data_IF_860600079454
#
_entry.id   IF_860600079454
#
_cell.length_a   1.000
_cell.length_b   1.000
_cell.length_c   1.000
_cell.angle_alpha   90.00
_cell.angle_beta   90.00
_cell.angle_gamma   90.00
#
_symmetry.space_group_name_H-M   'P 1'
#
loop_
_entity.id
_entity.type
_entity.pdbx_description
1 polymer ?
#
# COMPACT_ATOMS: atom_id res chain seq x y z
N UNK A 1 -7.50 -28.14 -2.14
CA UNK A 1 -6.53 -28.15 -3.72
C UNK A 1 -7.32 -26.89 -4.18
N UNK A 2 -6.38 -25.67 -4.37
CA UNK A 2 -6.87 -24.78 -5.07
C UNK A 2 -6.27 -24.81 -6.76
N UNK A 3 -7.45 -25.31 -7.05
CA UNK A 3 -7.90 -24.70 -8.39
C UNK A 3 -8.19 -23.71 -8.90
N UNK A 4 -7.39 -23.44 -9.71
CA UNK A 4 -7.78 -21.47 -10.94
C UNK A 4 -8.67 -21.78 -11.70
N UNK A 5 -9.94 -21.27 -10.79
CA UNK A 5 -10.94 -21.57 -11.39
C UNK A 5 -11.04 -20.53 -12.67
N UNK A 6 -10.88 -21.50 -14.02
CA UNK A 6 -10.67 -20.93 -15.35
C UNK A 6 -12.33 -20.74 -15.67
N UNK A 7 -12.54 -21.55 -14.94
CA UNK A 7 -14.51 -21.33 -16.30
C UNK A 7 -15.34 -19.94 -15.11
N UNK A 8 -14.80 -19.49 -14.16
CA UNK A 8 -15.23 -18.09 -14.03
C UNK A 8 -14.48 -16.59 -14.02
N UNK A 9 -13.80 -17.64 -15.34
CA UNK A 9 -12.67 -16.21 -15.92
C UNK A 9 -14.02 -15.43 -17.08
N UNK A 10 -14.28 -14.13 -16.84
CA UNK A 10 -15.04 -13.54 -17.35
C UNK A 10 -14.29 -13.00 -18.53
N UNK A 11 -15.25 -13.64 -20.08
CA UNK A 11 -15.26 -13.52 -20.97
C UNK A 11 -14.40 -12.54 -22.04
N UNK A 12 -13.46 -11.86 -21.61
CA UNK A 12 -12.71 -10.62 -22.10
C UNK A 12 -12.58 -10.57 -23.19
N UNK A 13 -12.10 -9.47 -23.97
CA UNK A 13 -11.79 -9.07 -25.19
C UNK A 13 -9.82 -9.57 -25.22
N UNK A 14 -9.22 -8.88 -23.88
CA UNK A 14 -7.88 -9.67 -23.82
C UNK A 14 -7.46 -9.78 -22.47
N UNK A 15 -6.83 -10.25 -22.22
CA UNK A 15 -6.18 -10.29 -20.68
C UNK A 15 -4.59 -10.07 -20.77
N UNK A 16 -4.04 -8.67 -19.65
CA UNK A 16 -2.74 -8.51 -19.47
C UNK A 16 -2.00 -9.44 -18.22
N UNK A 17 -0.80 -9.85 -18.52
CA UNK A 17 0.04 -10.87 -16.93
C UNK A 17 1.40 -9.92 -17.15
N UNK A 18 1.84 -9.56 -15.82
CA UNK A 18 2.97 -9.10 -15.62
C UNK A 18 3.91 -9.85 -14.63
N UNK A 19 4.95 -10.54 -14.75
CA UNK A 19 5.69 -11.06 -14.06
C UNK A 19 6.10 -9.98 -13.04
N UNK A 20 5.77 -8.81 -12.82
CA UNK A 20 5.90 -7.94 -11.35
C UNK A 20 5.22 -8.51 -10.13
N UNK A 21 4.37 -8.54 -10.31
CA UNK A 21 3.49 -9.38 -9.40
C UNK A 21 3.75 -10.55 -8.97
N UNK A 22 3.91 -11.30 -10.50
CA UNK A 22 4.55 -12.96 -9.76
C UNK A 22 5.52 -13.32 -9.39
N UNK A 23 6.69 -12.66 -9.58
CA UNK A 23 8.17 -12.26 -9.44
C UNK A 23 8.59 -11.18 -8.92
N UNK A 24 9.09 -9.99 -9.93
CA UNK A 24 9.54 -8.73 -9.48
C UNK A 24 9.69 -7.95 -10.71
N UNK A 25 8.89 -6.71 -10.04
CA UNK A 25 9.21 -5.86 -10.56
C UNK A 25 9.91 -4.94 -11.70
N UNK A 26 11.27 -5.78 -11.11
CA UNK A 26 12.82 -5.49 -11.83
C UNK A 26 12.85 -6.25 -13.00
N UNK A 27 11.85 -7.12 -13.17
CA UNK A 27 11.94 -7.55 -14.22
C UNK A 27 11.50 -7.23 -15.90
N UNK A 28 10.39 -6.31 -15.85
CA UNK A 28 10.19 -5.38 -16.51
C UNK A 28 9.56 -6.08 -17.78
N UNK A 29 8.92 -7.40 -17.47
CA UNK A 29 8.00 -8.27 -18.28
C UNK A 29 6.85 -8.49 -18.10
N UNK A 30 5.64 -8.57 -19.40
CA UNK A 30 4.79 -9.13 -19.02
C UNK A 30 3.96 -9.44 -20.75
N UNK A 31 3.15 -10.20 -20.76
CA UNK A 31 2.46 -10.60 -21.85
C UNK A 31 0.86 -10.09 -21.86
N UNK A 32 0.23 -10.16 -23.05
CA UNK A 32 -0.95 -9.75 -23.44
C UNK A 32 -1.76 -10.99 -23.75
N UNK A 33 -2.40 -11.76 -23.72
CA UNK A 33 -3.29 -12.54 -24.64
C UNK A 33 -4.89 -11.67 -24.93
N UNK A 34 -5.13 -11.74 -26.52
CA UNK A 34 -6.19 -11.02 -26.91
C UNK A 34 -7.36 -12.21 -27.62
N UNK A 35 -8.13 -11.69 -27.70
CA UNK A 35 -9.20 -12.54 -28.66
C UNK A 35 -9.05 -12.18 -30.23
N UNK A 36 -8.46 -13.40 -31.20
CA UNK A 36 -8.46 -12.83 -32.55
C UNK A 36 -9.51 -11.89 -33.09
N UNK A 37 -10.63 -12.88 -32.47
CA UNK A 37 -12.44 -11.50 -32.96
C UNK A 37 -12.61 -11.03 -31.59
N UNK A 38 -13.09 -9.44 -31.53
CA UNK A 38 -13.19 -8.90 -33.25
C UNK A 38 -12.20 -8.47 -33.24
N UNK A 39 -11.22 -8.12 -34.63
CA UNK A 39 -10.43 -7.77 -35.25
C UNK A 39 -9.62 -6.58 -34.54
N UNK A 40 -10.78 -6.15 -34.23
CA UNK A 40 -10.45 -4.64 -33.84
C UNK A 40 -9.38 -4.63 -32.43
N UNK A 41 -9.59 -5.57 -31.39
CA UNK A 41 -8.55 -5.95 -30.47
C UNK A 41 -6.82 -6.17 -30.98
N UNK A 42 -6.96 -6.99 -31.58
CA UNK A 42 -5.75 -7.27 -32.69
C UNK A 42 -4.92 -5.85 -33.19
N UNK A 43 -5.76 -5.75 -33.81
CA UNK A 43 -5.10 -4.08 -34.52
C UNK A 43 -4.91 -3.21 -33.74
N UNK A 44 -5.75 -3.15 -32.57
CA UNK A 44 -5.35 -2.17 -31.01
C UNK A 44 -4.07 -2.19 -30.76
N UNK A 45 -3.62 -3.67 -30.33
CA UNK A 45 -2.55 -4.16 -29.71
C UNK A 45 -1.33 -4.01 -30.80
N UNK A 46 -1.18 -4.54 -31.85
CA UNK A 46 -0.04 -4.17 -32.92
C UNK A 46 -0.08 -2.71 -32.99
N UNK A 47 -0.90 -1.82 -33.35
CA UNK A 47 -0.65 -0.44 -33.66
C UNK A 47 0.02 0.02 -32.36
N UNK A 48 -0.33 -0.16 -31.00
CA UNK A 48 0.42 0.51 -30.02
C UNK A 48 2.01 -0.42 -29.55
N UNK A 49 2.03 -1.16 -30.10
CA UNK A 49 3.38 -1.98 -30.22
C UNK A 49 4.32 -1.53 -31.20
N UNK A 50 3.68 -1.43 -32.43
CA UNK A 50 4.33 -0.37 -33.41
C UNK A 50 5.29 1.03 -33.33
N UNK A 51 4.60 1.58 -32.39
CA UNK A 51 5.03 2.62 -31.98
C UNK A 51 6.45 3.09 -30.60
N UNK A 52 6.63 1.50 -30.09
CA UNK A 52 7.83 1.33 -29.41
C UNK A 52 8.97 0.87 -30.31
N UNK A 53 9.12 0.78 -31.87
CA UNK A 53 10.42 0.04 -31.94
C UNK A 53 10.90 0.91 -31.96
N UNK A 54 12.04 1.47 -31.11
CA UNK A 54 13.32 1.64 -31.40
C UNK A 54 14.65 1.14 -31.14
N UNK A 55 15.76 1.11 -31.97
CA UNK A 55 16.65 0.07 -31.28
C UNK A 55 17.48 0.06 -30.24
N UNK A 56 17.24 1.30 -28.73
CA UNK A 56 17.27 0.97 -27.31
C UNK A 56 16.50 0.50 -26.75
N UNK A 57 15.02 0.02 -27.43
CA UNK A 57 14.50 -0.40 -26.58
C UNK A 57 14.36 -1.91 -27.31
N UNK A 58 14.93 -2.65 -28.37
CA UNK A 58 15.43 -3.81 -29.04
C UNK A 58 16.33 -4.46 -28.12
N UNK A 59 17.35 -3.78 -27.40
CA UNK A 59 18.22 -4.55 -26.70
C UNK A 59 18.54 -4.72 -25.25
N UNK A 60 17.18 -3.81 -25.00
CA UNK A 60 16.97 -4.28 -23.84
C UNK A 60 15.55 -4.97 -23.80
N UNK A 61 15.28 -5.49 -24.77
CA UNK A 61 14.17 -6.04 -24.98
C UNK A 61 14.38 -7.34 -25.15
N UNK A 62 15.50 -7.68 -25.40
CA UNK A 62 16.12 -9.44 -25.91
C UNK A 62 17.21 -9.70 -24.31
N UNK A 63 17.54 -9.19 -23.86
CA UNK A 63 18.05 -9.19 -22.63
C UNK A 63 16.89 -9.64 -21.56
N UNK A 64 15.73 -8.99 -21.64
CA UNK A 64 14.36 -9.12 -20.67
C UNK A 64 14.24 -10.33 -21.28
N UNK A 65 13.76 -10.26 -22.27
CA UNK A 65 13.29 -11.17 -23.35
C UNK A 65 14.23 -13.15 -22.63
N UNK A 66 15.29 -12.91 -22.89
CA UNK A 66 16.30 -14.08 -22.22
C UNK A 66 15.84 -14.12 -21.03
N UNK A 67 16.02 -13.29 -19.76
CA UNK A 67 15.28 -13.50 -18.52
C UNK A 67 14.05 -13.24 -18.30
N UNK A 68 12.77 -13.57 -19.04
CA UNK A 68 11.71 -13.51 -18.81
C UNK A 68 11.75 -15.36 -19.28
N UNK A 69 12.48 -15.94 -20.51
CA UNK A 69 12.71 -16.98 -20.52
C UNK A 69 12.84 -18.07 -19.47
N UNK A 70 14.35 -17.45 -18.70
CA UNK A 70 15.19 -18.40 -17.88
C UNK A 70 13.82 -18.20 -16.56
N UNK A 71 13.48 -17.51 -16.04
CA UNK A 71 12.56 -17.00 -14.93
C UNK A 71 11.15 -18.39 -15.13
N UNK A 72 10.68 -18.18 -16.24
CA UNK A 72 9.64 -19.13 -16.97
C UNK A 72 9.97 -20.46 -16.67
N UNK A 73 10.70 -20.86 -17.35
CA UNK A 73 11.05 -22.13 -17.06
C UNK A 73 11.72 -22.82 -15.40
N UNK A 74 11.85 -21.49 -15.01
CA UNK A 74 12.28 -21.76 -13.28
C UNK A 74 10.93 -21.87 -12.57
N UNK A 75 10.07 -21.14 -12.94
CA UNK A 75 8.75 -21.18 -12.26
C UNK A 75 7.76 -22.32 -12.59
N UNK A 76 8.41 -22.65 -14.17
CA UNK A 76 6.99 -24.01 -14.75
C UNK A 76 8.12 -25.32 -14.53
N UNK A 77 9.32 -25.02 -13.77
CA UNK A 77 9.58 -26.14 -13.89
C UNK A 77 9.14 -27.50 -12.81
N UNK A 78 8.14 -26.88 -12.27
CA UNK A 78 7.01 -28.12 -12.18
C UNK A 78 6.05 -27.39 -12.28
N UNK A 79 4.74 -28.77 -12.37
CA UNK A 79 3.72 -28.51 -12.76
C UNK A 79 3.09 -27.71 -11.62
N UNK A 80 1.94 -26.59 -12.02
CA UNK A 80 1.55 -25.91 -10.87
C UNK A 80 0.53 -26.43 -10.25
N UNK A 81 0.52 -27.59 -10.31
CA UNK A 81 -0.57 -28.40 -9.46
C UNK A 81 0.54 -28.87 -8.29
N UNK A 82 1.49 -28.83 -8.40
CA UNK A 82 2.71 -29.42 -7.08
C UNK A 82 3.10 -28.40 -6.36
N UNK A 83 2.48 -28.78 -5.39
CA UNK A 83 2.63 -27.72 -3.92
C UNK A 83 4.15 -26.70 -3.90
N UNK A 84 5.14 -28.18 -4.21
CA UNK A 84 6.49 -27.90 -4.21
C UNK A 84 6.49 -26.71 -5.89
N UNK A 85 6.17 -26.48 -6.22
CA UNK A 85 5.98 -25.46 -7.18
C UNK A 85 6.63 -24.15 -7.22
N UNK A 86 6.99 -23.32 -7.67
CA UNK A 86 7.04 -22.04 -7.63
C UNK A 86 5.55 -21.39 -6.98
N UNK A 87 4.86 -21.79 -7.50
CA UNK A 87 3.43 -21.34 -7.74
C UNK A 87 2.75 -21.82 -6.93
N UNK A 88 2.78 -23.18 -6.50
CA UNK A 88 2.55 -23.92 -4.62
C UNK A 88 3.38 -22.97 -3.31
N UNK A 89 4.57 -22.84 -3.78
CA UNK A 89 4.97 -22.23 -2.80
C UNK A 89 4.92 -20.56 -2.25
N UNK A 90 4.57 -19.97 -3.64
CA UNK A 90 4.53 -18.47 -3.50
C UNK A 90 2.74 -18.70 -3.14
N UNK A 91 2.02 -18.98 -3.23
CA UNK A 91 0.27 -19.16 -2.76
C UNK A 91 0.39 -19.88 -1.23
N UNK A 92 1.33 -20.17 -0.88
CA UNK A 92 1.56 -20.46 0.65
C UNK A 92 2.10 -19.28 1.71
N UNK A 93 3.08 -19.04 0.92
CA UNK A 93 3.52 -18.02 1.55
C UNK A 93 2.58 -16.45 1.32
N UNK A 94 1.64 -16.19 0.55
CA UNK A 94 0.49 -15.68 0.37
C UNK A 94 -0.82 -15.81 1.53
N UNK A 95 -0.80 -16.64 1.31
CA UNK A 95 -2.44 -17.33 2.54
C UNK A 95 -1.39 -17.33 3.77
N UNK A 96 -0.06 -17.56 4.13
CA UNK A 96 0.37 -17.12 5.46
C UNK A 96 0.38 -15.33 6.01
N UNK A 97 0.82 -14.83 4.99
CA UNK A 97 1.00 -12.86 5.04
C UNK A 97 -0.91 -12.92 5.54
N UNK A 98 -1.53 -13.74 4.47
CA UNK A 98 -2.56 -12.55 4.37
C UNK A 98 -3.44 -13.42 5.83
N UNK A 99 -3.00 -14.72 6.56
CA UNK A 99 -3.42 -14.66 7.93
C UNK A 99 -2.53 -13.79 8.86
N UNK A 100 -1.35 -13.80 8.57
CA UNK A 100 -0.75 -12.64 9.75
C UNK A 100 -1.62 -11.36 9.85
N UNK A 101 -2.00 -10.72 8.76
CA UNK A 101 -2.95 -9.20 8.05
C UNK A 101 -4.23 -9.69 9.04
N UNK A 102 -5.03 -10.40 9.05
CA UNK A 102 -6.74 -10.92 9.34
C UNK A 102 -6.58 -11.31 10.60
N UNK A 103 -5.44 -11.45 11.08
CA UNK A 103 -5.62 -12.35 12.53
C UNK A 103 -4.64 -10.87 13.26
N UNK A 104 -3.62 -10.06 12.94
CA UNK A 104 -3.72 -8.77 13.57
C UNK A 104 -4.69 -8.00 13.81
N UNK A 105 -5.78 -7.81 12.65
CA UNK A 105 -6.90 -6.71 13.07
C UNK A 105 -8.24 -7.39 13.26
N UNK A 106 -8.20 -8.59 13.72
CA UNK A 106 -9.33 -9.44 13.79
C UNK A 106 -10.00 -8.69 15.42
N UNK A 107 -11.38 -8.08 15.07
CA UNK A 107 -12.32 -7.45 15.90
C UNK A 107 -11.11 -5.98 16.66
N UNK A 108 -10.29 -5.60 15.57
CA UNK A 108 -9.88 -4.46 16.18
C UNK A 108 -11.01 -3.08 15.78
N UNK A 109 -11.20 -2.16 17.11
CA UNK A 109 -11.49 -1.25 17.06
C UNK A 109 -11.83 -0.16 16.25
N UNK A 110 -10.36 0.09 15.12
CA UNK A 110 -10.00 1.16 14.98
C UNK A 110 -10.37 1.04 13.29
N UNK A 111 -10.38 -0.26 12.56
CA UNK A 111 -10.27 -0.57 11.35
C UNK A 111 -10.72 -1.97 10.97
N UNK A 112 -10.86 -2.57 9.63
CA UNK A 112 -11.53 -3.65 9.43
C UNK A 112 -10.38 -3.87 8.45
N UNK A 113 -10.29 -5.26 7.88
CA UNK A 113 -9.81 -5.62 6.08
C UNK A 113 -11.02 -5.53 5.38
N UNK A 114 -10.95 -5.55 4.60
CA UNK A 114 -12.39 -5.39 3.66
C UNK A 114 -12.17 -5.91 2.80
N UNK A 115 -11.33 -6.67 2.04
CA UNK A 115 -11.10 -7.66 0.69
C UNK A 115 -10.62 -9.05 1.21
N UNK A 116 -11.56 -9.91 0.44
CA UNK A 116 -11.07 -12.12 0.90
C UNK A 116 -9.60 -11.48 0.20
N UNK A 117 -8.88 -12.54 0.73
CA UNK A 117 -7.80 -13.42 0.38
C UNK A 117 -7.03 -13.29 -0.57
N UNK A 118 -6.96 -11.85 -1.14
CA UNK A 118 -6.95 -12.28 -2.93
C UNK A 118 -5.75 -11.02 -3.48
N UNK A 119 -5.19 -11.58 -3.93
CA UNK A 119 -4.00 -10.49 -5.12
C UNK A 119 -2.95 -9.90 -3.66
N UNK A 120 -2.34 -8.53 -3.89
CA UNK A 120 -0.85 -8.40 -3.25
C UNK A 120 -1.18 -6.96 -2.08
N UNK A 121 -2.04 -6.89 -2.04
CA UNK A 121 -2.97 -5.71 -1.12
C UNK A 121 -3.97 -6.10 -0.24
N UNK A 122 -3.65 -5.76 1.08
CA UNK A 122 -4.74 -5.84 1.90
C UNK A 122 -5.50 -4.25 2.11
N UNK A 123 -6.84 -4.04 2.07
CA UNK A 123 -7.76 -2.76 1.84
C UNK A 123 -7.85 -3.18 3.28
N UNK A 124 -7.85 -1.43 3.96
CA UNK A 124 -8.45 -1.34 4.96
C UNK A 124 -8.67 0.18 5.50
N UNK A 125 -10.07 -0.31 6.06
CA UNK A 125 -10.84 0.16 5.91
C UNK A 125 -10.97 0.94 7.58
N UNK A 126 -11.31 2.42 7.73
CA UNK A 126 -11.07 2.58 9.51
C UNK A 126 -12.88 3.54 9.78
N UNK A 127 -13.08 2.55 11.26
CA UNK A 127 -14.28 2.95 11.99
C UNK A 127 -14.47 3.90 12.36
N UNK A 128 -15.99 3.71 12.56
CA UNK A 128 -16.06 5.08 13.28
C UNK A 128 -16.17 4.74 15.26
N UNK A 129 -16.23 6.37 15.83
CA UNK A 129 -15.18 7.32 15.91
C UNK A 129 -14.17 7.96 15.07
N UNK A 130 -12.89 6.68 14.99
CA UNK A 130 -11.61 7.28 13.77
C UNK A 130 -11.87 7.83 12.30
N UNK A 131 -12.61 7.81 11.75
CA UNK A 131 -12.86 8.26 10.88
C UNK A 131 -12.01 9.88 10.55
N UNK A 132 -11.84 10.28 9.44
CA UNK A 132 -11.17 11.47 9.30
C UNK A 132 -9.90 11.50 10.13
N UNK A 133 -9.35 10.91 11.08
CA UNK A 133 -8.03 10.94 11.74
C UNK A 133 -7.06 10.83 11.14
N UNK A 134 -7.15 9.88 9.72
CA UNK A 134 -6.39 10.39 9.49
C UNK A 134 -5.78 10.97 8.29
N UNK A 135 -4.57 11.22 8.22
CA UNK A 135 -4.26 12.75 7.40
C UNK A 135 -3.07 11.99 6.44
N UNK A 136 -2.73 12.65 5.54
CA UNK A 136 -1.62 12.63 4.51
C UNK A 136 -1.27 11.31 4.00
N UNK A 137 -0.18 11.31 2.85
CA UNK A 137 0.11 9.85 1.67
C UNK A 137 -0.06 8.55 2.38
N UNK A 138 0.89 8.76 3.81
CA UNK A 138 1.19 7.34 4.74
C UNK A 138 0.19 7.56 5.23
N UNK A 139 -0.38 6.45 5.81
CA UNK A 139 -1.24 6.15 6.83
C UNK A 139 -0.69 6.46 8.36
N UNK A 140 -0.87 7.79 9.16
CA UNK A 140 -0.57 7.70 10.21
C UNK A 140 -0.27 6.81 11.56
N UNK A 141 -1.86 6.65 11.68
CA UNK A 141 -2.05 4.82 12.33
C UNK A 141 -1.04 4.06 11.86
N UNK A 142 -0.51 3.56 10.89
CA UNK A 142 0.14 2.55 11.02
C UNK A 142 1.43 2.91 10.80
N UNK A 143 2.07 4.53 10.74
CA UNK A 143 2.72 4.99 10.73
C UNK A 143 3.56 5.33 12.62
N UNK A 144 2.61 6.12 13.66
CA UNK A 144 2.77 6.49 14.62
C UNK A 144 2.55 4.95 15.76
N UNK A 145 1.47 4.25 15.34
CA UNK A 145 0.98 3.56 16.51
C UNK A 145 1.28 2.07 16.47
N UNK A 146 1.90 1.34 15.14
CA UNK A 146 2.36 0.20 14.79
C UNK A 146 3.83 0.84 14.50
N UNK A 147 4.19 1.47 13.98
CA UNK A 147 5.36 1.41 13.74
C UNK A 147 6.06 1.18 12.27
N UNK A 148 4.91 1.10 11.18
CA UNK A 148 5.05 0.86 10.10
C UNK A 148 5.08 2.30 8.97
N UNK A 149 6.03 1.92 8.08
CA UNK A 149 6.10 3.12 7.09
C UNK A 149 6.08 3.06 5.73
N UNK A 150 6.72 1.58 5.07
CA UNK A 150 6.71 2.04 3.60
C UNK A 150 5.93 0.86 3.31
N UNK A 151 4.89 0.09 3.52
CA UNK A 151 3.70 -1.02 2.94
C UNK A 151 2.57 -0.17 3.20
N UNK A 152 2.12 0.84 3.38
CA UNK A 152 1.00 1.65 3.66
C UNK A 152 1.01 2.77 2.77
N UNK A 153 -0.24 3.00 2.36
CA UNK A 153 -0.59 4.72 1.81
C UNK A 153 -2.28 4.46 1.42
N UNK A 154 -2.40 5.50 1.22
CA UNK A 154 -4.23 5.94 1.33
C UNK A 154 -4.95 5.83 0.17
N UNK A 155 -5.39 4.97 -0.04
CA UNK A 155 -5.85 4.38 -1.25
C UNK A 155 -6.80 5.57 -2.17
N UNK A 156 -7.11 6.49 -1.44
CA UNK A 156 -7.99 7.53 -2.25
C UNK A 156 -7.31 8.24 -2.84
N UNK A 157 -6.21 8.42 -3.01
CA UNK A 157 -4.81 9.53 -3.88
C UNK A 157 -5.17 8.68 -5.32
N UNK A 158 -5.54 7.72 -5.34
CA UNK A 158 -5.46 7.25 -6.46
C UNK A 158 -6.92 8.01 -7.59
N UNK A 159 -7.27 8.99 -7.26
CA UNK A 159 -8.29 9.30 -8.02
C UNK A 159 -9.55 9.18 -8.05
N UNK A 160 -9.86 8.80 -7.22
CA UNK A 160 -11.05 8.36 -6.34
C UNK A 160 -11.20 10.05 -5.40
N UNK A 161 -11.74 10.96 -6.62
CA UNK A 161 -12.53 12.25 -6.38
C UNK A 161 -13.24 11.89 -4.53
N UNK A 162 -12.88 13.18 -3.68
CA UNK A 162 -14.26 13.17 -2.63
C UNK A 162 -15.66 12.84 -2.77
N UNK A 163 -15.94 13.29 -3.94
CA UNK A 163 -17.40 12.82 -4.74
C UNK A 163 -17.82 11.76 -4.56
N UNK A 164 -16.77 10.84 -5.16
CA UNK A 164 -16.82 9.42 -5.48
C UNK A 164 -16.99 8.51 -4.32
N UNK A 165 -16.05 8.86 -3.02
CA UNK A 165 -15.91 8.55 -1.96
C UNK A 165 -17.20 8.65 -1.18
N UNK A 166 -17.72 9.96 -1.13
CA UNK A 166 -19.14 10.32 -0.48
C UNK A 166 -19.65 9.52 -0.85
N UNK A 167 -20.30 9.94 -2.49
CA UNK A 167 -21.23 8.78 -3.01
C UNK A 167 -21.59 7.90 -2.84
N UNK A 168 -20.04 6.96 -2.46
CA UNK A 168 -20.16 5.30 -2.31
C UNK A 168 -20.28 5.04 -0.75
N UNK A 169 -19.56 5.60 -0.16
CA UNK A 169 -19.39 4.98 1.64
C UNK A 169 -20.78 6.04 2.03
N UNK A 170 -20.58 7.16 1.94
CA UNK A 170 -21.90 8.11 2.37
C UNK A 170 -20.88 9.29 3.15
N UNK A 171 -21.66 10.42 3.71
CA UNK A 171 -21.13 11.52 4.33
C UNK A 171 -20.43 11.13 5.72
N UNK A 172 -19.52 11.69 5.54
CA UNK A 172 -17.92 11.34 7.00
C UNK A 172 -17.05 10.72 6.38
N UNK A 173 -16.60 10.31 5.14
CA UNK A 173 -15.92 9.48 4.91
C UNK A 173 -15.22 10.13 3.93
N UNK A 174 -13.68 10.29 4.23
CA UNK A 174 -12.44 10.94 3.26
C UNK A 174 -11.73 9.73 1.94
N UNK A 175 -10.93 10.54 1.63
CA UNK A 175 -9.65 9.57 0.91
C UNK A 175 -9.09 8.93 2.10
N UNK A 176 -8.60 9.48 2.89
CA UNK A 176 -7.39 8.97 3.79
C UNK A 176 -8.22 7.69 5.03
N UNK A 177 -9.81 7.66 4.87
CA UNK A 177 -10.20 6.48 5.66
C UNK A 177 -10.23 5.17 5.04
N UNK A 178 -9.47 5.15 3.99
CA UNK A 178 -8.72 3.83 2.85
C UNK A 178 -7.68 3.63 3.11
N UNK A 179 -6.98 2.85 3.68
CA UNK A 179 -5.32 2.64 3.79
C UNK A 179 -5.17 1.28 2.99
N UNK A 180 -3.96 1.42 2.17
CA UNK A 180 -3.79 -0.24 1.25
C UNK A 180 -2.20 -0.72 1.81
N UNK A 181 -2.34 -1.70 2.31
CA UNK A 181 -1.37 -2.20 2.58
C UNK A 181 -0.51 -3.67 1.83
N UNK A 182 0.29 -3.30 1.33
CA UNK A 182 1.54 -3.86 0.68
C UNK A 182 1.84 -5.48 1.15
N UNK A 183 1.56 -6.34 -0.16
CA UNK A 183 1.85 -7.80 0.84
C UNK A 183 3.60 -8.13 0.27
N UNK A 184 4.00 -7.50 -0.27
CA UNK A 184 5.49 -8.14 -0.96
C UNK A 184 6.77 -7.93 -0.19
N UNK A 185 6.63 -7.54 1.23
CA UNK A 185 7.97 -7.98 2.18
C UNK A 185 7.82 -9.23 2.49
N UNK A 186 8.79 -9.54 3.29
CA UNK A 186 8.87 -10.79 4.05
C UNK A 186 8.24 -11.05 4.91
N UNK A 187 7.78 -12.35 5.48
CA UNK A 187 6.26 -12.88 6.42
C UNK A 187 6.66 -12.24 7.74
N UNK A 188 7.79 -12.19 8.02
CA UNK A 188 8.46 -11.63 9.31
C UNK A 188 7.61 -9.87 9.44
N UNK A 189 7.94 -9.27 8.67
CA UNK A 189 7.11 -8.11 8.56
C UNK A 189 5.91 -8.08 9.37
N UNK A 190 4.76 -8.70 8.42
CA UNK A 190 3.13 -8.98 8.79
C UNK A 190 2.87 -9.50 9.89
N UNK A 191 3.91 -10.62 10.76
CA UNK A 191 4.15 -11.29 11.93
C UNK A 191 4.14 -9.94 13.03
N UNK A 192 5.38 -9.59 12.74
CA UNK A 192 5.36 -8.53 14.04
C UNK A 192 4.73 -6.94 13.65
N UNK A 193 3.66 -6.90 12.36
CA UNK A 193 2.89 -5.92 12.70
C UNK A 193 1.57 -6.81 13.23
N UNK A 194 1.22 -7.60 13.33
CA UNK A 194 0.16 -8.29 13.72
C UNK A 194 0.29 -8.50 15.12
N UNK A 195 1.54 -8.79 15.77
CA UNK A 195 1.87 -8.09 17.03
C UNK A 195 1.43 -7.34 18.10
N UNK A 196 2.22 -6.17 16.92
CA UNK A 196 1.55 -5.26 17.50
C UNK A 196 0.15 -4.67 17.45
N UNK A 197 -0.64 -4.68 16.54
CA UNK A 197 -1.96 -5.21 16.51
C UNK A 197 -2.75 -5.30 17.47
N UNK A 198 -2.40 -6.39 17.52
CA UNK A 198 -3.36 -7.21 18.47
C UNK A 198 -3.03 -6.50 19.71
N UNK A 199 -1.80 -6.15 20.22
CA UNK A 199 -1.84 -5.24 21.86
C UNK A 199 -2.90 -4.43 21.44
N UNK A 200 -2.31 -3.19 20.46
CA UNK A 200 -3.32 -2.04 20.57
C UNK A 200 -4.71 -2.30 20.44
N UNK A 201 -4.91 -3.03 19.71
CA UNK A 201 -6.31 -2.96 19.23
C UNK A 201 -7.12 -3.78 20.66
N UNK A 202 -6.15 -4.65 21.30
CA UNK A 202 -7.18 -4.80 22.75
C UNK A 202 -7.34 -3.95 23.53
N UNK A 203 -6.23 -2.63 23.83
CA UNK A 203 -6.22 -2.56 24.90
C UNK A 203 -5.43 -0.82 24.32
N UNK A 204 -6.44 0.07 24.03
CA UNK A 204 -6.58 1.35 23.27
C UNK A 204 -5.50 2.16 23.85
N UNK A 205 -5.20 1.74 25.30
CA UNK A 205 -4.27 2.66 26.07
C UNK A 205 -3.01 2.36 25.78
N UNK A 206 -2.70 0.87 25.22
CA UNK A 206 -1.57 0.14 25.31
C UNK A 206 -0.91 0.58 24.04
N UNK A 207 1.03 0.45 24.17
CA UNK A 207 1.81 0.89 23.30
C UNK A 207 2.77 0.02 22.66
N UNK A 208 3.38 0.13 21.61
CA UNK A 208 5.06 -0.59 21.86
C UNK A 208 5.96 0.11 21.92
N UNK A 209 6.92 -0.21 22.69
CA UNK A 209 8.12 0.20 22.57
C UNK A 209 8.51 2.29 22.30
N UNK A 210 8.43 3.00 21.18
CA UNK A 210 8.83 4.30 20.89
C UNK A 210 7.39 4.70 20.56
N UNK A 211 6.11 3.92 20.01
CA UNK A 211 5.11 4.10 19.07
C UNK A 211 4.06 4.74 20.22
N UNK A 212 2.83 5.52 19.87
CA UNK A 212 2.13 6.00 20.92
C UNK A 212 0.96 4.72 20.59
N UNK A 213 -0.16 5.05 21.84
CA UNK A 213 -1.33 4.22 21.95
C UNK A 213 -2.24 4.63 20.92
N UNK A 214 -3.62 3.70 20.68
CA UNK A 214 -4.60 4.47 19.57
C UNK A 214 -5.02 5.93 20.41
N UNK A 215 -5.29 5.97 21.70
CA UNK A 215 -6.24 7.50 22.30
C UNK A 215 -5.17 8.42 22.22
N UNK A 216 -3.80 8.18 22.57
CA UNK A 216 -2.92 9.19 22.26
C UNK A 216 -2.61 9.42 20.68
N UNK A 217 -2.63 8.58 19.60
CA UNK A 217 -2.67 8.93 18.27
C UNK A 217 -3.71 9.71 18.60
N UNK A 218 -5.45 9.65 18.28
CA UNK A 218 -6.56 10.38 18.32
C UNK A 218 -6.23 11.27 18.83
N UNK A 219 -5.66 11.85 19.96
CA UNK A 219 -5.46 12.73 20.32
C UNK A 219 -4.36 14.16 19.86
N UNK A 220 -3.45 13.52 19.22
CA UNK A 220 -2.53 14.44 18.49
C UNK A 220 -3.17 14.49 17.32
N UNK A 221 -4.03 13.81 16.63
CA UNK A 221 -3.91 13.90 15.33
C UNK A 221 -5.40 15.28 15.77
N UNK A 222 -6.13 15.54 16.38
CA UNK A 222 -7.61 16.48 16.46
C UNK A 222 -6.58 17.94 17.00
N UNK A 223 -5.51 18.38 16.98
CA UNK A 223 -4.78 19.06 17.84
C UNK A 223 -3.92 19.73 16.20
N UNK A 224 -3.15 18.80 15.43
CA UNK A 224 -2.89 18.81 14.08
C UNK A 224 -3.93 19.91 13.24
N UNK A 225 -4.68 19.39 13.10
CA UNK A 225 -6.10 20.47 12.58
C UNK A 225 -6.09 21.84 13.27
N UNK A 226 -5.97 22.46 14.43
CA UNK A 226 -6.02 23.58 14.97
C UNK A 226 -4.78 24.44 14.55
N UNK A 227 -3.19 24.03 14.66
CA UNK A 227 -2.08 25.02 14.03
C UNK A 227 -1.74 24.64 13.03
N UNK A 228 -2.23 24.10 11.80
CA UNK A 228 -1.73 23.73 10.65
C UNK A 228 -1.98 24.95 10.00
N UNK A 229 -2.59 26.24 10.06
CA UNK A 229 -3.00 27.56 9.80
C UNK A 229 -1.57 28.34 10.55
N UNK A 230 -0.49 28.05 11.75
CA UNK A 230 0.56 28.74 11.57
C UNK A 230 1.78 28.16 11.59
N UNK A 231 1.96 27.06 11.60
CA UNK A 231 2.99 26.10 11.28
C UNK A 231 3.74 25.92 12.62
N UNK A 232 4.50 24.97 12.79
CA UNK A 232 5.67 25.38 13.98
C UNK A 232 7.34 25.98 13.61
N UNK A 233 7.28 26.71 14.23
CA UNK A 233 8.76 27.34 14.39
C UNK A 233 10.43 26.41 14.34
N UNK A 234 10.51 25.30 15.18
CA UNK A 234 11.20 24.57 15.23
C UNK A 234 10.49 23.21 15.65
N UNK A 235 11.51 22.05 15.77
CA UNK A 235 11.45 20.80 16.30
C UNK A 235 11.09 20.91 18.15
N UNK A 236 11.15 21.93 18.71
CA UNK A 236 11.32 21.90 20.23
C UNK A 236 10.09 22.38 20.46
N UNK A 237 9.09 23.26 19.45
CA UNK A 237 7.99 24.03 19.65
C UNK A 237 7.29 22.85 19.26
N UNK A 238 7.22 21.97 18.06
CA UNK A 238 6.23 20.68 18.06
C UNK A 238 5.53 19.86 19.27
N UNK A 239 7.63 19.33 20.11
CA UNK A 239 7.73 18.70 20.72
C UNK A 239 6.94 19.13 22.10
N UNK A 240 7.29 20.58 22.27
CA UNK A 240 6.25 21.49 23.74
C UNK A 240 4.85 21.17 23.35
N UNK A 241 4.03 21.71 22.03
CA UNK A 241 2.92 21.31 21.94
C UNK A 241 2.09 19.96 21.67
N UNK A 242 3.24 18.96 21.59
CA UNK A 242 2.76 17.63 21.49
C UNK A 242 3.00 17.85 22.98
N UNK A 243 3.34 17.66 23.88
CA UNK A 243 3.77 17.26 25.32
C UNK A 243 2.54 18.05 25.92
N UNK A 244 2.03 19.75 25.15
CA UNK A 244 0.67 19.91 25.70
C UNK A 244 -0.41 19.15 25.89
N UNK A 245 -0.91 18.49 24.62
CA UNK A 245 -1.92 17.85 24.34
C UNK A 245 -2.24 16.34 24.65
N UNK A 246 -0.81 15.74 24.54
CA UNK A 246 -0.15 14.64 25.43
C UNK A 246 0.81 14.17 26.08
N UNK A 247 0.17 14.53 27.66
CA UNK A 247 0.96 14.93 28.50
C UNK A 247 2.09 13.53 29.23
N UNK A 248 1.50 12.79 28.51
CA UNK A 248 1.96 11.27 28.97
C UNK A 248 2.65 10.77 28.25
N UNK A 249 3.35 11.24 26.81
CA UNK A 249 4.47 10.88 26.22
C UNK A 249 5.84 10.79 26.81
N UNK A 250 6.07 9.48 26.64
CA UNK A 250 7.37 9.47 27.15
C UNK A 250 8.61 10.61 26.35
N UNK A 251 9.64 10.41 26.64
CA UNK A 251 10.60 11.19 25.13
C UNK A 251 11.28 10.82 24.40
N UNK A 252 11.01 9.56 24.43
CA UNK A 252 11.25 8.85 22.88
C UNK A 252 10.17 8.47 22.29
N UNK A 253 8.64 8.24 23.11
CA UNK A 253 7.25 9.05 21.95
C UNK A 253 7.67 9.84 21.47
N UNK A 254 7.55 10.93 22.04
CA UNK A 254 7.50 12.52 21.97
C UNK A 254 8.58 12.93 20.95
N UNK A 255 9.48 12.18 20.59
CA UNK A 255 10.60 12.35 19.67
C UNK A 255 10.22 11.40 18.27
N UNK A 256 9.93 10.43 18.35
CA UNK A 256 9.46 9.78 17.55
C UNK A 256 8.19 10.08 16.64
N UNK A 257 6.78 10.74 17.73
CA UNK A 257 5.61 10.96 17.28
C UNK A 257 5.80 12.47 16.43
N UNK A 258 6.93 13.47 17.12
CA UNK A 258 7.29 14.60 16.86
C UNK A 258 8.03 14.87 15.34
N UNK A 259 8.98 13.67 15.14
CA UNK A 259 9.91 13.84 13.41
C UNK A 259 8.31 12.82 12.58
N UNK A 260 8.02 11.81 13.08
CA UNK A 260 6.74 11.00 12.23
C UNK A 260 5.91 12.33 11.79
N UNK A 261 5.36 13.44 12.48
CA UNK A 261 4.47 14.47 11.76
C UNK A 261 5.44 15.39 11.04
N UNK A 262 6.54 16.16 11.25
CA UNK A 262 7.20 16.45 10.14
C UNK A 262 7.51 15.89 8.74
N UNK A 263 7.44 14.40 9.27
CA UNK A 263 7.95 13.92 8.03
C UNK A 263 6.86 13.98 7.12
N UNK A 264 5.85 13.87 7.93
CA UNK A 264 4.48 13.56 7.07
C UNK A 264 3.99 15.29 6.01
N UNK A 265 4.32 16.06 7.23
CA UNK A 265 4.19 17.40 6.36
C UNK A 265 4.85 17.79 5.22
N UNK A 266 6.29 17.57 5.32
CA UNK A 266 7.35 17.47 4.92
C UNK A 266 6.74 16.55 2.98
N UNK A 267 6.60 14.97 3.28
CA UNK A 267 6.13 14.72 2.59
C UNK A 267 4.84 14.79 1.30
N UNK A 268 3.71 15.04 2.67
CA UNK A 268 2.20 15.96 1.78
C UNK A 268 2.46 17.29 1.17
N UNK A 269 3.71 18.00 1.24
CA UNK A 269 3.74 18.94 1.13
C UNK A 269 4.48 19.21 -0.18
N UNK A 270 5.65 17.70 -0.24
CA UNK A 270 5.99 17.89 -1.67
C UNK A 270 4.77 17.12 -2.98
N UNK A 271 4.09 15.84 -2.43
CA UNK A 271 3.27 15.62 -3.48
C UNK A 271 1.94 16.17 -3.58
N UNK A 272 1.44 17.34 -2.83
CA UNK A 272 0.41 18.43 -3.40
C UNK A 272 1.12 19.16 -4.63
N UNK A 273 2.36 19.08 -5.05
CA UNK A 273 2.62 20.02 -6.08
C UNK A 273 2.28 19.12 -7.59
N UNK A 274 1.67 17.80 -7.03
CA UNK A 274 1.46 16.74 -7.96
C UNK A 274 0.12 17.24 -8.66
N UNK A 275 -0.79 17.80 -7.65
CA UNK A 275 -2.51 18.51 -8.06
C UNK A 275 -2.08 18.97 -9.54
N UNK A 276 -3.37 18.81 -10.08
CA UNK A 276 -4.59 17.98 -9.86
C UNK A 276 -4.59 17.14 -10.08
N UNK A 277 -3.48 16.45 -10.72
CA UNK A 277 -4.11 14.92 -11.51
C UNK A 277 -3.17 13.43 -11.02
N UNK A 278 -2.26 13.92 -9.84
CA UNK A 278 -1.09 13.19 -9.15
C UNK A 278 -1.18 11.87 -9.83
N UNK A 279 -0.55 11.86 -10.82
CA UNK A 279 0.54 10.89 -12.02
C UNK A 279 1.33 10.63 -11.49
N UNK A 280 1.64 9.20 -11.38
CA UNK A 280 2.24 8.30 -10.96
C UNK A 280 3.99 8.51 -11.22
N UNK A 281 3.76 9.20 -12.52
CA UNK A 281 5.59 10.27 -12.93
C UNK A 281 5.39 10.89 -12.17
N UNK A 282 4.47 12.38 -11.71
CA UNK A 282 4.71 12.96 -10.31
C UNK A 282 5.45 12.54 -9.33
N UNK A 283 4.28 11.88 -8.57
CA UNK A 283 4.22 10.95 -7.67
C UNK A 283 5.53 9.97 -7.51
N UNK A 284 6.44 9.51 -8.40
CA UNK A 284 7.74 8.99 -8.43
C UNK A 284 9.03 9.77 -8.31
N UNK A 285 8.85 11.10 -8.94
CA UNK A 285 9.56 12.01 -9.09
C UNK A 285 10.12 13.06 -7.92
N UNK A 286 8.35 12.94 -7.19
CA UNK A 286 8.56 13.79 -5.87
C UNK A 286 8.96 13.25 -5.05
N UNK A 287 8.29 11.76 -4.77
CA UNK A 287 8.42 11.14 -3.45
C UNK A 287 10.10 10.35 -3.74
N UNK A 288 10.42 9.67 -4.77
CA UNK A 288 11.83 8.78 -5.15
C UNK A 288 11.51 7.49 -5.98
N UNK A 289 12.56 7.24 -6.78
CA UNK A 289 11.88 6.14 -7.64
C UNK A 289 12.64 4.71 -6.73
N UNK A 290 12.83 5.23 -5.48
CA UNK A 290 13.67 3.88 -4.71
C UNK A 290 13.19 4.29 -3.18
N UNK A 291 12.48 3.76 -1.86
CA UNK A 291 12.38 3.36 -0.75
C UNK A 291 13.70 3.07 -0.38
N UNK A 292 14.89 3.35 -0.79
CA UNK A 292 16.23 3.62 -0.13
C UNK A 292 16.49 4.45 0.68
N UNK A 293 15.81 5.73 1.05
CA UNK A 293 16.35 6.64 1.72
C UNK A 293 15.29 6.50 3.29
N UNK A 294 14.51 5.09 3.42
CA UNK A 294 13.88 5.11 4.69
C UNK A 294 14.33 3.67 5.49
#
# INVERSE_FOLDING_TARGET
GYEVPTGDRPDCASWSFSITKGYSASVRAGFVVYKEEPVTSHDAVVNAFESLHSMTNGLYSEWSWYGQMQLWEMIMSRPISDPTSWVGAYTEIMDEKWNAVISGFENCPVLDVTNAKAGAYAWLQYKAPYLGIQEGFVSSFFRDVLGIRTTTYNFGFRGAGAENIVSFYGSGYTEADFTRLQLYRDITVYEEMARRAKIVCADLDASVGSFVSINQWVASAQTVSRRLEAGYADMDDRKRHLKEVVPDLTDRQLEHLASSHEHGDELDRRISTCAPDFSMNCLFKTVGTRFNDF
#
